data_IF_929177915005
#
_entry.id   IF_929177915005
#
_cell.length_a   1.000
_cell.length_b   1.000
_cell.length_c   1.000
_cell.angle_alpha   90.00
_cell.angle_beta   90.00
_cell.angle_gamma   90.00
#
_symmetry.space_group_name_H-M   'P 1'
#
loop_
_entity.id
_entity.type
_entity.pdbx_description
1 polymer ?
#
# COMPACT_ATOMS: atom_id res chain seq x y z
N UNK A 1 8.59 -9.34 4.63
CA UNK A 1 7.66 -9.50 3.45
C UNK A 1 6.80 -7.90 3.13
N UNK A 2 7.44 -7.69 2.13
CA UNK A 2 6.22 -6.41 1.98
C UNK A 2 4.88 -6.79 1.38
N UNK A 3 3.99 -5.85 1.67
CA UNK A 3 2.76 -6.12 0.53
C UNK A 3 2.32 -5.84 -0.42
N UNK A 4 2.05 -6.68 -1.05
CA UNK A 4 1.91 -6.71 -2.73
C UNK A 4 0.74 -5.49 -3.14
N UNK A 5 0.11 -5.38 -4.55
CA UNK A 5 -0.94 -5.11 -4.58
C UNK A 5 -2.09 -5.89 -4.02
N UNK A 6 -3.06 -4.67 -3.86
CA UNK A 6 -4.26 -5.02 -3.33
C UNK A 6 -4.53 -5.67 -1.89
N UNK A 7 -3.19 -5.55 -1.34
CA UNK A 7 -3.28 -6.53 0.00
C UNK A 7 -3.82 -5.34 1.04
N UNK A 8 -3.96 -5.53 2.14
CA UNK A 8 -4.94 -5.20 3.12
C UNK A 8 -3.46 -4.25 3.96
N UNK A 9 -3.83 -3.01 4.15
CA UNK A 9 -2.29 -2.14 4.24
C UNK A 9 -2.81 -1.24 5.63
N UNK A 10 -1.84 -0.99 6.27
CA UNK A 10 -1.98 0.16 7.62
C UNK A 10 -1.51 1.52 7.09
N UNK A 11 -2.46 2.67 7.19
CA UNK A 11 -1.82 3.84 6.23
C UNK A 11 -0.59 4.69 7.19
N UNK A 12 -0.69 4.23 8.63
CA UNK A 12 0.12 4.51 9.55
C UNK A 12 1.41 3.84 9.42
N UNK A 13 1.33 2.34 9.08
CA UNK A 13 2.59 1.89 8.96
C UNK A 13 2.36 1.04 7.51
N UNK A 14 2.81 2.10 6.33
CA UNK A 14 2.97 1.34 5.51
C UNK A 14 4.33 0.49 4.83
N UNK A 15 3.38 -1.13 4.67
CA UNK A 15 4.40 -2.31 4.41
C UNK A 15 4.17 -2.20 3.33
N UNK A 16 3.81 -1.62 1.84
CA UNK A 16 3.59 -2.12 0.63
C UNK A 16 4.84 -1.92 -0.10
N UNK A 17 4.74 -2.82 -0.89
CA UNK A 17 5.88 -3.06 -1.89
C UNK A 17 6.43 -2.08 -2.62
N UNK A 18 7.88 -1.20 -3.20
CA UNK A 18 7.94 -0.82 -3.69
C UNK A 18 7.41 -0.45 -5.18
N UNK A 19 7.19 0.23 -5.53
CA UNK A 19 5.93 1.06 -6.51
C UNK A 19 4.41 1.14 -6.43
N UNK A 20 4.16 0.57 -4.88
CA UNK A 20 2.93 0.40 -4.09
C UNK A 20 3.21 1.85 -3.23
N UNK A 21 1.70 2.64 -2.46
CA UNK A 21 1.46 3.19 -1.39
C UNK A 21 0.25 2.94 -0.55
N UNK A 22 -0.18 2.40 0.57
CA UNK A 22 -0.82 2.50 1.41
C UNK A 22 -2.29 3.23 1.02
N UNK A 23 -2.98 3.06 0.38
CA UNK A 23 -4.45 4.05 0.12
C UNK A 23 -4.85 4.05 1.59
N UNK A 24 -4.75 5.75 1.92
CA UNK A 24 -5.47 5.78 3.44
C UNK A 24 -7.49 5.80 3.33
N UNK A 25 -7.33 6.04 2.20
CA UNK A 25 -8.86 5.63 2.25
C UNK A 25 -9.36 4.33 2.62
N UNK A 26 -8.83 3.26 1.24
CA UNK A 26 -9.44 2.13 1.36
C UNK A 26 -8.90 1.21 2.21
N UNK A 27 -7.41 1.34 2.93
CA UNK A 27 -6.54 0.92 3.35
C UNK A 27 -6.19 -0.64 2.93
N UNK A 28 -5.64 -0.54 1.09
CA UNK A 28 -5.38 -1.40 0.63
C UNK A 28 -3.84 -0.57 -0.36
N UNK A 29 -2.91 -1.63 -0.55
CA UNK A 29 -1.80 -1.08 -1.61
C UNK A 29 -1.95 -1.08 -3.07
N UNK A 30 -1.92 0.40 -3.44
CA UNK A 30 -2.72 0.77 -4.30
C UNK A 30 -1.00 1.27 -5.30
N UNK A 31 -0.98 1.10 -6.69
CA UNK A 31 0.04 1.70 -7.22
C UNK A 31 0.43 3.32 -6.83
N UNK A 32 1.36 3.18 -6.70
CA UNK A 32 2.47 4.41 -6.92
C UNK A 32 2.52 5.42 -8.28
N UNK A 33 1.46 6.48 -8.37
CA UNK A 33 1.31 6.83 -10.10
C UNK A 33 2.23 8.43 -9.54
N UNK A 34 3.46 7.96 -9.82
CA UNK A 34 4.58 9.23 -9.42
C UNK A 34 4.23 9.87 -8.04
#
# INVERSE_FOLDING_TARGET
DCLGWFKGCDPDNDKCCEGYKCNRRDKWCKYKLW
#
